data_IF_298354534055
#
_entry.id   IF_298354534055
#
_cell.length_a   1.000
_cell.length_b   1.000
_cell.length_c   1.000
_cell.angle_alpha   90.00
_cell.angle_beta   90.00
_cell.angle_gamma   90.00
#
_symmetry.space_group_name_H-M   'P 1'
#
loop_
_entity.id
_entity.type
_entity.pdbx_description
1 polymer ?
#
# COMPACT_ATOMS: atom_id res chain seq x y z
N UNK A 1 -13.74 15.97 -19.30
CA UNK A 1 -14.68 14.98 -18.90
C UNK A 1 -14.38 13.64 -19.73
N UNK A 2 -15.00 14.02 -20.91
CA UNK A 2 -15.18 12.98 -21.96
C UNK A 2 -13.51 12.71 -22.30
N UNK A 3 -12.08 13.29 -22.38
CA UNK A 3 -10.91 12.85 -22.33
C UNK A 3 -10.49 12.58 -21.14
N UNK A 4 -10.68 12.47 -19.98
CA UNK A 4 -10.39 11.87 -18.82
C UNK A 4 -11.18 10.90 -18.43
N UNK A 5 -12.17 10.13 -19.20
CA UNK A 5 -12.85 9.03 -19.04
C UNK A 5 -11.80 8.17 -19.98
N UNK A 6 -12.10 8.50 -21.54
CA UNK A 6 -11.00 7.43 -22.49
C UNK A 6 -9.68 7.47 -21.95
N UNK A 7 -8.98 8.21 -21.45
CA UNK A 7 -7.73 8.43 -20.54
C UNK A 7 -8.02 6.82 -19.33
N UNK A 8 -8.61 6.91 -18.32
CA UNK A 8 -9.41 5.94 -17.80
C UNK A 8 -9.00 4.54 -18.74
N UNK A 9 -9.73 4.26 -19.54
CA UNK A 9 -10.32 3.40 -20.01
C UNK A 9 -9.11 2.74 -21.04
N UNK A 10 -8.34 3.96 -21.52
CA UNK A 10 -7.40 3.41 -22.47
C UNK A 10 -5.95 3.21 -21.71
N UNK A 11 -5.52 3.81 -21.03
CA UNK A 11 -3.99 3.61 -19.91
C UNK A 11 -4.44 3.82 -18.91
N UNK A 12 -5.24 4.76 -17.98
CA UNK A 12 -5.08 4.14 -16.21
C UNK A 12 -5.88 2.87 -15.92
N UNK A 13 -6.57 1.96 -16.79
CA UNK A 13 -7.21 0.37 -16.03
C UNK A 13 -5.52 -0.12 -16.00
N UNK A 14 -5.18 -0.32 -16.92
CA UNK A 14 -4.14 -1.01 -17.33
C UNK A 14 -3.01 -0.83 -15.48
N UNK A 15 -2.81 0.18 -15.10
CA UNK A 15 -2.16 0.19 -13.95
C UNK A 15 -2.88 0.15 -12.75
N UNK A 16 -4.01 -0.03 -12.59
CA UNK A 16 -5.21 0.00 -11.79
C UNK A 16 -5.37 -1.61 -11.88
N UNK A 17 -5.19 -2.76 -12.89
CA UNK A 17 -5.16 -3.69 -12.81
C UNK A 17 -4.15 -4.81 -14.05
N UNK A 18 -4.55 -5.43 -12.93
CA UNK A 18 -2.82 -6.64 -13.41
C UNK A 18 -3.74 -7.88 -14.63
N UNK A 19 -2.84 -7.79 -16.13
CA UNK A 19 -3.61 -8.89 -16.66
C UNK A 19 -4.69 -8.58 -17.61
N UNK A 20 -4.89 -8.57 -18.67
CA UNK A 20 -5.91 -8.28 -19.78
C UNK A 20 -7.20 -8.39 -19.68
N UNK A 21 -7.39 -9.82 -19.04
CA UNK A 21 -8.89 -9.96 -18.72
C UNK A 21 -9.53 -9.05 -17.43
N UNK A 22 -8.94 -8.70 -16.23
CA UNK A 22 -9.17 -7.62 -15.67
C UNK A 22 -9.67 -6.61 -15.98
N UNK A 23 -8.32 -5.96 -16.17
CA UNK A 23 -8.87 -5.05 -17.76
C UNK A 23 -10.07 -4.86 -18.57
N UNK A 24 -10.05 -6.18 -19.25
CA UNK A 24 -11.43 -5.71 -20.04
C UNK A 24 -12.51 -5.93 -18.95
N UNK A 25 -13.06 -6.59 -18.30
CA UNK A 25 -13.73 -6.80 -16.92
C UNK A 25 -14.11 -5.28 -16.24
N UNK A 26 -13.27 -4.47 -15.98
CA UNK A 26 -13.40 -3.05 -15.66
C UNK A 26 -13.74 -2.11 -16.55
N UNK A 27 -13.80 -2.42 -17.86
CA UNK A 27 -14.10 -1.13 -19.55
C UNK A 27 -15.64 -1.83 -19.33
N UNK A 28 -15.71 -3.12 -19.21
CA UNK A 28 -17.26 -3.72 -19.29
C UNK A 28 -18.36 -2.85 -18.56
N UNK A 29 -17.61 -3.01 -16.77
CA UNK A 29 -18.63 -2.43 -15.83
C UNK A 29 -18.54 -1.21 -15.70
N UNK A 30 -17.79 -0.82 -15.50
CA UNK A 30 -17.42 0.61 -15.30
C UNK A 30 -18.53 1.73 -15.52
N UNK A 31 -18.80 1.53 -16.93
CA UNK A 31 -20.22 2.14 -17.89
C UNK A 31 -21.67 2.41 -17.17
N UNK A 32 -21.54 0.89 -16.81
CA UNK A 32 -22.82 0.53 -16.06
C UNK A 32 -23.01 0.60 -14.77
N UNK A 33 -22.04 0.53 -13.74
CA UNK A 33 -21.83 1.43 -12.50
C UNK A 33 -21.79 2.71 -12.21
N UNK A 34 -20.85 3.65 -13.23
CA UNK A 34 -20.99 4.70 -13.20
C UNK A 34 -22.51 5.69 -13.59
N UNK A 35 -23.52 4.87 -14.15
CA UNK A 35 -24.53 5.10 -14.84
C UNK A 35 -25.57 5.35 -13.60
N UNK A 36 -25.48 3.88 -12.54
CA UNK A 36 -26.43 3.74 -11.65
C UNK A 36 -25.96 4.39 -10.12
N UNK A 37 -24.87 4.68 -10.22
CA UNK A 37 -24.00 4.99 -8.67
C UNK A 37 -22.79 6.26 -9.28
N UNK A 38 -23.18 7.28 -9.01
CA UNK A 38 -22.38 8.41 -9.38
C UNK A 38 -21.34 8.47 -8.76
N UNK A 39 -21.09 7.89 -7.11
CA UNK A 39 -19.88 8.16 -6.80
C UNK A 39 -18.56 7.20 -7.68
N UNK A 40 -19.35 6.17 -8.24
CA UNK A 40 -18.31 5.28 -8.86
C UNK A 40 -17.96 6.21 -10.30
N UNK A 41 -18.76 6.42 -10.95
CA UNK A 41 -18.09 7.92 -11.80
C UNK A 41 -16.98 8.75 -10.83
N UNK A 42 -17.23 9.54 -10.17
CA UNK A 42 -16.61 10.36 -9.40
C UNK A 42 -14.97 9.58 -8.76
N UNK A 43 -14.96 8.09 -8.52
CA UNK A 43 -13.84 7.93 -8.03
C UNK A 43 -12.88 7.39 -9.49
N UNK A 44 -13.26 7.00 -10.47
CA UNK A 44 -12.70 6.74 -11.97
C UNK A 44 -12.24 7.94 -11.95
N UNK A 45 -12.91 9.35 -12.32
CA UNK A 45 -12.53 10.27 -12.75
C UNK A 45 -11.55 10.83 -11.51
N UNK A 46 -11.63 10.92 -10.52
CA UNK A 46 -10.54 11.02 -9.55
C UNK A 46 -8.91 10.17 -10.06
N UNK A 47 -8.89 8.85 -9.81
CA UNK A 47 -7.60 8.10 -10.34
C UNK A 47 -7.32 8.52 -11.51
N UNK A 48 -8.23 8.78 -12.57
CA UNK A 48 -7.94 9.01 -14.21
C UNK A 48 -7.20 10.71 -14.21
N UNK A 49 -7.35 11.60 -13.46
CA UNK A 49 -6.86 12.85 -13.24
C UNK A 49 -5.60 12.44 -12.72
N UNK A 50 -5.33 11.75 -11.40
CA UNK A 50 -3.93 11.36 -10.69
C UNK A 50 -3.17 10.97 -11.93
N UNK A 51 -3.88 9.81 -12.50
CA UNK A 51 -3.15 9.04 -13.62
C UNK A 51 -2.27 10.05 -14.38
N UNK A 52 -3.30 11.11 -15.30
CA UNK A 52 -2.85 11.99 -16.42
C UNK A 52 -1.96 13.46 -15.58
N UNK A 53 -1.97 13.54 -14.21
CA UNK A 53 -0.81 14.50 -13.70
C UNK A 53 0.56 14.05 -13.25
N UNK A 54 0.72 12.53 -13.51
CA UNK A 54 2.11 11.93 -13.58
C UNK A 54 2.45 11.53 -15.11
N UNK A 55 1.77 11.68 -16.35
CA UNK A 55 1.88 11.50 -17.71
C UNK A 55 2.60 12.34 -18.62
N UNK A 56 3.98 12.23 -19.19
CA UNK A 56 5.10 12.63 -19.42
C UNK A 56 4.49 14.22 -20.41
N UNK A 57 4.58 14.68 -20.58
CA UNK A 57 3.92 16.17 -20.87
C UNK A 57 2.81 16.79 -20.41
N UNK A 58 3.08 16.62 -19.16
CA UNK A 58 1.49 16.95 -18.76
C UNK A 58 1.38 17.65 -17.41
N UNK A 59 3.27 18.09 -16.64
CA UNK A 59 4.18 18.79 -15.69
C UNK A 59 3.26 20.05 -16.00
N UNK A 60 2.87 20.76 -16.61
CA UNK A 60 2.36 22.27 -16.11
C UNK A 60 1.30 22.26 -15.97
N UNK A 61 0.53 21.05 -16.06
CA UNK A 61 -0.75 20.76 -15.21
C UNK A 61 -0.96 20.26 -14.01
N UNK A 62 -0.15 20.10 -14.13
CA UNK A 62 0.01 18.63 -12.99
C UNK A 62 -1.01 18.79 -11.88
N UNK A 63 -0.67 19.88 -11.15
CA UNK A 63 -1.25 20.14 -9.66
C UNK A 63 -2.89 20.86 -9.92
N UNK A 64 -3.51 21.19 -11.32
CA UNK A 64 -4.67 21.08 -11.45
C UNK A 64 -5.25 19.48 -11.67
N UNK A 65 -4.80 19.16 -12.33
CA UNK A 65 -5.19 17.61 -12.22
C UNK A 65 -5.19 17.18 -11.01
N UNK A 66 -4.56 16.94 -10.25
CA UNK A 66 -4.34 16.99 -8.50
C UNK A 66 -5.60 17.45 -8.37
N UNK A 67 -6.11 18.70 -8.08
CA UNK A 67 -6.93 19.24 -7.26
C UNK A 67 -8.54 18.55 -8.10
N UNK A 68 -8.41 18.77 -8.77
CA UNK A 68 -9.51 18.08 -9.84
C UNK A 68 -9.77 16.58 -8.90
N UNK A 69 -8.78 15.71 -8.79
CA UNK A 69 -9.16 14.65 -8.47
C UNK A 69 -9.25 14.30 -7.31
N UNK A 70 -8.48 15.54 -6.02
CA UNK A 70 -9.34 15.47 -5.00
C UNK A 70 -10.54 16.02 -4.70
N UNK A 71 -10.94 16.91 -5.26
CA UNK A 71 -12.51 17.24 -5.77
C UNK A 71 -13.15 15.88 -5.78
N UNK A 72 -13.15 15.31 -6.71
CA UNK A 72 -13.89 14.24 -7.34
C UNK A 72 -13.56 13.37 -6.36
N UNK A 73 -12.92 12.80 -5.75
CA UNK A 73 -12.86 11.74 -4.21
C UNK A 73 -13.86 11.99 -3.92
N UNK A 74 -13.38 13.14 -2.84
CA UNK A 74 -14.29 13.56 -1.69
C UNK A 74 -15.89 14.07 -2.72
N UNK A 75 -16.38 13.96 -3.53
CA UNK A 75 -17.59 14.11 -4.02
C UNK A 75 -18.17 12.67 -3.55
N UNK A 76 -17.38 11.79 -4.71
CA UNK A 76 -17.60 10.48 -4.36
C UNK A 76 -17.86 9.59 -3.04
N UNK A 77 -16.69 9.91 -2.25
CA UNK A 77 -16.37 9.53 -0.86
C UNK A 77 -17.74 9.61 0.15
N UNK A 78 -18.22 11.34 0.00
CA UNK A 78 -19.70 11.57 0.61
C UNK A 78 -21.01 10.50 0.04
N UNK A 79 -21.22 10.20 -1.27
CA UNK A 79 -22.05 9.22 -1.50
C UNK A 79 -21.70 7.92 -0.84
N UNK A 80 -20.50 7.59 -1.40
CA UNK A 80 -20.18 5.98 -0.64
C UNK A 80 -20.07 5.67 1.00
N UNK A 81 -19.98 6.58 1.75
CA UNK A 81 -20.07 6.58 2.84
C UNK A 81 -21.63 6.46 3.66
N UNK A 82 -22.55 6.89 2.93
CA UNK A 82 -24.22 6.20 3.17
C UNK A 82 -24.26 5.07 2.60
N UNK A 83 -23.76 4.66 1.54
CA UNK A 83 -24.06 3.46 0.54
C UNK A 83 -23.31 2.15 1.40
N UNK A 84 -22.25 2.59 1.53
CA UNK A 84 -21.29 1.82 2.26
C UNK A 84 -22.30 1.20 3.93
N UNK A 85 -22.35 1.90 4.15
CA UNK A 85 -23.23 1.49 5.57
C UNK A 85 -24.51 0.28 5.52
N UNK A 86 -24.94 0.29 4.19
CA UNK A 86 -25.47 -1.20 4.33
C UNK A 86 -25.21 -1.80 2.73
N UNK A 87 -24.11 -2.91 3.25
CA UNK A 87 -23.64 -3.71 1.87
C UNK A 87 -25.02 -4.57 1.39
N UNK A 88 -25.39 -4.91 0.00
CA UNK A 88 -26.08 -6.14 -0.27
C UNK A 88 -25.56 -6.22 -1.73
N UNK A 89 -26.36 -7.31 -2.13
CA UNK A 89 -25.86 -7.72 -3.82
C UNK A 89 -25.81 -6.90 -4.76
N UNK A 90 -26.79 -5.83 -4.39
CA UNK A 90 -27.67 -5.10 -5.38
C UNK A 90 -26.41 -3.89 -5.70
N UNK A 91 -25.67 -3.29 -4.67
CA UNK A 91 -24.49 -2.30 -4.64
C UNK A 91 -23.29 -2.66 -4.35
N UNK A 92 -23.10 -4.09 -3.92
CA UNK A 92 -21.61 -4.63 -3.70
C UNK A 92 -20.65 -4.46 -4.78
N UNK A 93 -21.24 -4.36 -6.06
CA UNK A 93 -20.07 -4.11 -7.38
C UNK A 93 -19.46 -2.70 -7.31
N UNK A 94 -20.80 -1.65 -6.88
CA UNK A 94 -20.24 -0.50 -7.37
C UNK A 94 -19.53 0.26 -6.13
N UNK A 95 -19.61 -0.65 -4.64
CA UNK A 95 -18.88 -0.48 -3.64
C UNK A 95 -17.53 -1.02 -3.56
N UNK A 96 -17.31 -2.07 -4.22
CA UNK A 96 -16.37 -2.76 -4.63
C UNK A 96 -15.29 -1.52 -5.23
N UNK A 97 -15.65 -1.57 -6.71
CA UNK A 97 -15.33 -0.98 -7.59
C UNK A 97 -14.82 0.62 -7.12
N UNK A 98 -15.55 1.63 -6.39
CA UNK A 98 -15.01 2.82 -5.51
C UNK A 98 -13.82 2.30 -4.76
N UNK A 99 -14.14 1.51 -3.87
CA UNK A 99 -12.99 1.04 -3.02
C UNK A 99 -11.94 0.89 -3.25
N UNK A 100 -11.81 0.17 -4.82
CA UNK A 100 -10.51 0.00 -5.40
C UNK A 100 -10.41 1.49 -5.89
N UNK A 101 -10.62 2.40 -6.32
CA UNK A 101 -10.36 3.59 -6.47
C UNK A 101 -9.84 4.57 -5.48
N UNK A 102 -10.86 4.42 -4.48
CA UNK A 102 -9.73 4.86 -3.03
C UNK A 102 -8.95 4.25 -2.41
N UNK A 103 -9.09 3.35 -2.69
CA UNK A 103 -6.89 2.57 -2.50
C UNK A 103 -6.11 2.88 -3.15
N UNK A 104 -6.21 3.65 -4.33
CA UNK A 104 -5.45 3.71 -5.43
C UNK A 104 -5.39 5.31 -5.25
N UNK A 105 -6.15 5.93 -5.03
CA UNK A 105 -5.94 7.43 -4.51
C UNK A 105 -5.17 7.78 -3.68
N UNK A 106 -5.12 6.89 -2.81
CA UNK A 106 -4.94 7.02 -0.82
C UNK A 106 -3.22 6.55 -1.09
N UNK A 107 -3.08 5.31 -2.16
CA UNK A 107 -1.50 5.06 -2.28
C UNK A 107 -0.91 5.96 -2.83
N UNK A 108 -1.50 6.60 -3.97
CA UNK A 108 -0.78 7.97 -4.67
C UNK A 108 -0.51 9.19 -3.60
N UNK A 109 -1.41 9.49 -2.91
CA UNK A 109 -1.17 10.94 -2.59
C UNK A 109 -0.59 11.00 -0.85
N UNK A 110 -0.41 9.60 -0.46
CA UNK A 110 0.03 9.08 0.68
C UNK A 110 1.59 9.25 0.59
N UNK A 111 2.03 8.71 -1.06
CA UNK A 111 3.95 8.90 -1.09
C UNK A 111 3.88 10.15 -1.38
N UNK A 112 3.21 11.08 -1.88
CA UNK A 112 3.48 12.48 -2.51
C UNK A 112 3.14 13.33 -0.73
N UNK A 113 2.61 13.00 -0.25
CA UNK A 113 2.37 13.86 1.58
C UNK A 113 3.50 13.64 2.29
N UNK A 114 4.49 11.64 2.57
CA UNK A 114 4.91 11.58 3.16
C UNK A 114 6.45 12.38 2.62
N UNK A 115 6.97 12.91 1.45
CA UNK A 115 7.78 12.93 0.83
C UNK A 115 8.30 14.12 0.90
N UNK A 116 6.78 15.21 0.98
CA UNK A 116 6.83 16.78 1.41
C UNK A 116 7.26 17.22 2.97
N UNK A 117 6.47 15.99 3.52
CA UNK A 117 6.59 15.91 4.99
C UNK A 117 8.51 15.75 5.33
N UNK A 118 8.83 14.85 4.88
CA UNK A 118 10.49 14.39 5.02
C UNK A 118 11.08 15.51 4.32
N UNK A 119 10.53 16.21 3.11
CA UNK A 119 11.66 17.40 2.38
C UNK A 119 11.62 18.55 3.43
N UNK A 120 10.62 18.81 4.21
CA UNK A 120 10.53 19.58 5.48
C UNK A 120 11.25 19.37 6.56
N UNK A 121 11.67 17.78 7.03
CA UNK A 121 13.15 17.40 7.72
C UNK A 121 14.32 17.92 7.28
N UNK A 122 14.73 17.69 6.15
CA UNK A 122 16.02 18.03 5.82
C UNK A 122 16.72 19.64 5.68
N UNK A 123 15.93 20.49 5.55
CA UNK A 123 16.22 21.74 5.49
C UNK A 123 16.85 22.57 6.97
N UNK A 124 16.51 22.39 7.88
CA UNK A 124 16.83 23.03 9.22
C UNK A 124 17.47 22.03 10.37
N UNK A 125 18.50 23.02 11.07
CA UNK A 125 18.68 22.47 12.46
C UNK A 125 17.05 22.32 13.49
N UNK A 126 16.48 21.19 12.76
CA UNK A 126 14.97 20.21 13.36
C UNK A 126 14.93 19.95 14.93
N UNK A 127 14.09 21.02 15.35
CA UNK A 127 14.03 20.73 16.82
C UNK A 127 13.62 19.37 17.19
N UNK A 128 13.61 19.29 18.42
CA UNK A 128 13.05 17.41 18.71
C UNK A 128 11.37 17.31 18.98
N UNK A 129 10.78 18.62 18.99
CA UNK A 129 9.34 18.77 18.35
C UNK A 129 8.67 18.61 17.37
N UNK A 130 9.69 19.30 16.24
CA UNK A 130 9.26 19.17 14.98
C UNK A 130 9.95 17.74 14.46
N UNK A 131 11.13 17.34 14.58
CA UNK A 131 11.21 15.72 14.40
C UNK A 131 9.74 15.15 15.06
N UNK A 132 9.47 15.07 16.01
CA UNK A 132 8.22 14.17 16.82
C UNK A 132 7.04 14.32 16.07
N UNK A 133 6.90 15.62 15.81
CA UNK A 133 5.66 15.53 14.63
C UNK A 133 6.03 15.40 13.10
N UNK A 134 7.04 15.15 12.72
CA UNK A 134 7.28 14.73 11.32
C UNK A 134 7.18 13.23 11.60
N UNK A 135 7.93 12.34 12.56
CA UNK A 135 7.30 11.21 13.10
C UNK A 135 5.90 11.15 12.77
N UNK A 136 5.11 11.31 13.93
CA UNK A 136 3.51 11.39 13.54
C UNK A 136 2.88 11.17 12.54
N UNK A 137 3.59 12.46 12.23
CA UNK A 137 2.28 12.94 10.59
C UNK A 137 2.72 11.64 9.71
N UNK A 138 3.61 11.22 9.41
CA UNK A 138 4.66 10.02 8.70
C UNK A 138 4.00 8.72 8.94
N UNK A 139 3.78 8.75 10.83
CA UNK A 139 3.50 7.31 10.58
C UNK A 139 2.04 6.88 10.71
N UNK A 140 1.10 8.20 11.04
CA UNK A 140 -0.29 8.73 10.76
C UNK A 140 -1.19 8.42 9.58
N UNK A 141 -0.18 8.91 8.23
CA UNK A 141 0.04 8.71 6.72
C UNK A 141 -0.32 7.11 6.41
N UNK A 142 0.99 6.83 6.91
CA UNK A 142 0.44 5.20 6.10
C UNK A 142 -0.29 4.10 7.36
N UNK A 143 -0.75 4.60 8.40
CA UNK A 143 -1.37 3.94 9.35
C UNK A 143 -3.05 3.97 8.17
N UNK A 144 -3.31 5.30 8.19
CA UNK A 144 -4.69 5.45 7.46
C UNK A 144 -4.60 4.76 5.71
N UNK A 145 -3.24 4.65 5.19
CA UNK A 145 -3.33 4.14 3.75
C UNK A 145 -4.18 2.74 4.27
N UNK A 146 -3.41 1.89 5.27
CA UNK A 146 -3.74 0.59 5.24
C UNK A 146 -5.07 0.31 6.09
N UNK A 147 -5.63 1.02 7.19
CA UNK A 147 -6.84 1.24 7.05
C UNK A 147 -7.98 2.01 6.27
N UNK A 148 -7.64 2.61 5.40
CA UNK A 148 -8.35 2.19 4.02
C UNK A 148 -9.07 1.25 2.82
N UNK A 149 -6.86 0.26 2.96
CA UNK A 149 -7.39 -1.01 2.25
C UNK A 149 -7.94 -1.84 2.85
N UNK A 150 -7.99 -1.85 4.14
CA UNK A 150 -8.41 -2.74 5.25
C UNK A 150 -9.98 -2.82 4.86
N UNK A 151 -10.37 -1.65 4.70
CA UNK A 151 -12.05 -1.17 4.50
C UNK A 151 -13.22 -1.59 3.56
N UNK A 152 -11.85 -2.62 2.63
CA UNK A 152 -12.48 -3.33 1.80
C UNK A 152 -13.13 -4.54 2.00
N UNK A 153 -13.16 -4.64 2.82
CA UNK A 153 -13.61 -6.07 3.77
C UNK A 153 -14.86 -5.98 3.85
N UNK A 154 -15.08 -4.81 4.60
CA UNK A 154 -16.44 -4.62 5.08
C UNK A 154 -17.37 -4.81 3.79
N UNK A 155 -17.45 -4.78 2.76
CA UNK A 155 -17.54 -5.38 1.26
C UNK A 155 -17.58 -6.56 0.74
N UNK A 156 -16.10 -6.91 0.87
CA UNK A 156 -15.74 -8.32 0.18
C UNK A 156 -16.16 -9.32 1.55
N UNK A 157 -15.82 -9.47 2.47
CA UNK A 157 -16.09 -10.52 3.34
C UNK A 157 -18.17 -10.48 3.28
N UNK A 158 -19.59 -9.81 3.00
CA UNK A 158 -20.35 -10.55 2.83
C UNK A 158 -20.94 -10.63 1.98
N UNK A 159 -20.05 -10.24 0.89
CA UNK A 159 -20.11 -10.25 -0.90
C UNK A 159 -19.36 -10.76 -1.89
N UNK A 160 -18.49 -11.38 -1.23
CA UNK A 160 -17.09 -12.44 -2.10
C UNK A 160 -18.17 -12.77 -2.52
N UNK A 161 -19.11 -14.22 -2.91
CA UNK A 161 -19.41 -14.52 -3.74
C UNK A 161 -19.97 -13.76 -4.87
N UNK A 162 -20.75 -13.24 -4.74
CA UNK A 162 -21.66 -12.52 -5.19
C UNK A 162 -20.97 -11.64 -6.47
N UNK A 163 -19.85 -11.27 -6.03
CA UNK A 163 -18.47 -10.24 -6.94
C UNK A 163 -17.87 -10.51 -7.71
N UNK A 164 -17.46 -12.14 -7.24
CA UNK A 164 -16.88 -13.33 -7.88
C UNK A 164 -17.47 -13.92 -8.71
N UNK A 165 -19.30 -14.15 -8.92
CA UNK A 165 -19.68 -14.60 -9.75
C UNK A 165 -20.54 -13.16 -10.61
N UNK A 166 -20.03 -12.02 -10.79
CA UNK A 166 -20.24 -10.77 -11.61
C UNK A 166 -19.46 -9.81 -12.13
N UNK A 167 -19.87 -8.89 -13.04
CA UNK A 167 -18.77 -8.49 -13.93
C UNK A 167 -17.86 -8.26 -13.96
N UNK A 168 -17.05 -8.20 -12.04
CA UNK A 168 -15.78 -7.85 -12.00
C UNK A 168 -14.97 -9.45 -10.95
N UNK A 169 -15.47 -10.07 -11.76
CA UNK A 169 -15.29 -11.85 -11.40
C UNK A 169 -13.68 -11.99 -11.54
N UNK A 170 -12.96 -11.65 -12.60
CA UNK A 170 -11.89 -11.45 -13.51
C UNK A 170 -10.49 -10.77 -12.32
N UNK A 171 -11.41 -9.54 -11.23
CA UNK A 171 -11.10 -9.18 -10.55
C UNK A 171 -10.34 -10.09 -8.87
N UNK A 172 -11.36 -10.73 -9.02
CA UNK A 172 -11.10 -11.64 -7.76
C UNK A 172 -10.56 -13.31 -7.60
N UNK A 173 -10.21 -13.59 -8.99
CA UNK A 173 -9.80 -14.54 -9.38
C UNK A 173 -9.07 -14.70 -9.39
N UNK A 174 -8.05 -15.86 -9.41
CA UNK A 174 -6.75 -16.17 -8.81
C UNK A 174 -6.48 -17.59 -9.14
N UNK A 175 -6.71 -18.00 -10.14
CA UNK A 175 -6.44 -19.56 -10.84
C UNK A 175 -5.25 -20.05 -10.58
N UNK A 176 -4.36 -18.96 -11.09
CA UNK A 176 -2.82 -19.14 -10.42
C UNK A 176 -2.52 -19.65 -8.90
N UNK A 177 -3.42 -19.71 -8.01
CA UNK A 177 -3.47 -20.00 -6.59
C UNK A 177 -4.33 -21.40 -6.17
N UNK A 178 -3.59 -21.86 -5.30
CA UNK A 178 -2.06 -22.32 -5.22
C UNK A 178 -1.16 -23.15 -6.37
N UNK A 179 -0.94 -22.64 -7.47
CA UNK A 179 -0.43 -23.25 -8.24
C UNK A 179 0.96 -23.82 -7.76
N UNK A 180 1.43 -25.55 -7.84
CA UNK A 180 2.64 -25.94 -7.28
C UNK A 180 3.72 -25.36 -7.84
N UNK A 181 4.24 -24.38 -7.32
CA UNK A 181 5.60 -23.56 -7.52
C UNK A 181 6.55 -23.96 -6.75
N UNK A 182 7.97 -24.68 -7.68
CA UNK A 182 9.06 -25.03 -6.94
C UNK A 182 9.86 -24.01 -6.01
N UNK A 183 10.25 -24.38 -4.76
CA UNK A 183 10.38 -23.34 -3.50
C UNK A 183 12.43 -23.45 -3.89
N UNK A 184 12.26 -22.08 -3.43
CA UNK A 184 13.45 -21.59 -4.12
C UNK A 184 14.41 -21.76 -2.58
N UNK A 185 16.07 -21.64 -2.87
CA UNK A 185 17.07 -21.60 -1.79
C UNK A 185 16.73 -20.43 -1.08
N UNK A 186 16.09 -19.23 -1.78
CA UNK A 186 16.24 -17.83 -1.52
C UNK A 186 14.93 -17.59 -0.60
N UNK A 187 14.00 -18.36 -1.35
CA UNK A 187 12.88 -18.14 -0.43
C UNK A 187 12.47 -18.78 0.54
N UNK A 188 13.38 -20.27 0.97
CA UNK A 188 13.71 -20.43 2.82
C UNK A 188 14.90 -19.40 3.16
N UNK A 189 16.03 -19.06 2.58
CA UNK A 189 16.67 -18.09 3.84
C UNK A 189 15.37 -16.98 4.03
N UNK A 190 15.01 -16.93 3.13
CA UNK A 190 13.91 -14.59 3.61
C UNK A 190 13.15 -15.65 4.28
N UNK A 191 12.31 -16.57 4.18
CA UNK A 191 11.28 -17.41 5.33
C UNK A 191 12.08 -17.37 6.75
N UNK A 192 13.53 -17.64 6.88
CA UNK A 192 14.02 -18.11 8.08
C UNK A 192 14.73 -16.63 8.56
N UNK A 193 14.87 -15.58 7.87
CA UNK A 193 15.45 -14.10 8.63
C UNK A 193 13.99 -13.66 8.51
N UNK A 194 12.67 -13.54 8.14
CA UNK A 194 11.39 -13.19 8.70
C UNK A 194 10.87 -13.69 10.48
N UNK A 195 11.13 -15.09 10.15
CA UNK A 195 10.59 -15.92 11.12
C UNK A 195 11.50 -15.62 12.47
N UNK A 196 12.77 -14.90 12.29
CA UNK A 196 14.29 -14.20 13.37
C UNK A 196 13.48 -13.33 13.83
N UNK A 197 12.25 -12.57 13.38
CA UNK A 197 12.17 -11.47 13.97
C UNK A 197 11.08 -11.68 15.49
N UNK A 198 10.35 -13.46 15.44
CA UNK A 198 9.66 -13.26 16.47
C UNK A 198 10.22 -13.32 17.93
N UNK A 199 11.93 -13.14 17.97
CA UNK A 199 12.82 -13.14 19.06
C UNK A 199 12.36 -11.95 19.61
N UNK A 200 12.22 -10.71 18.70
CA UNK A 200 11.79 -9.38 19.78
C UNK A 200 10.96 -9.47 21.03
N UNK A 201 9.91 -10.11 20.93
CA UNK A 201 8.69 -10.58 21.59
C UNK A 201 8.68 -12.09 22.02
N UNK A 202 9.20 -12.99 21.67
CA UNK A 202 9.23 -14.26 22.35
C UNK A 202 10.74 -14.85 22.47
N UNK A 203 10.76 -14.14 24.11
CA UNK A 203 12.74 -14.68 24.36
C UNK A 203 12.51 -15.16 26.06
N UNK A 204 13.22 -15.69 26.51
CA UNK A 204 13.46 -16.15 27.88
C UNK A 204 13.66 -14.96 28.53
N UNK A 205 12.58 -14.06 29.40
CA UNK A 205 13.01 -12.94 30.44
C UNK A 205 11.90 -11.61 29.85
N UNK A 206 10.91 -12.32 28.53
CA UNK A 206 10.00 -11.04 28.35
C UNK A 206 8.68 -11.15 28.94
N UNK A 207 8.20 -10.79 29.24
CA UNK A 207 6.95 -10.53 30.08
C UNK A 207 5.70 -10.89 28.51
N UNK A 208 4.81 -11.83 28.62
CA UNK A 208 3.60 -11.68 28.13
C UNK A 208 2.88 -10.80 27.84
N UNK A 209 3.00 -10.16 26.68
CA UNK A 209 1.68 -9.21 26.50
C UNK A 209 0.52 -9.43 25.46
N UNK A 210 -0.50 -9.42 25.52
CA UNK A 210 -1.38 -9.65 24.49
C UNK A 210 -1.50 -8.88 23.29
N UNK A 211 -0.58 -8.00 22.59
CA UNK A 211 -0.12 -7.38 21.67
C UNK A 211 0.70 -8.17 20.70
N UNK A 212 1.22 -9.48 21.83
CA UNK A 212 1.96 -10.50 21.12
C UNK A 212 1.59 -11.22 19.99
N UNK A 213 0.21 -11.30 20.38
CA UNK A 213 -0.77 -12.15 19.14
C UNK A 213 -0.93 -11.67 17.98
N UNK A 214 -1.19 -9.99 18.31
CA UNK A 214 -0.90 -9.35 17.13
C UNK A 214 -0.08 -9.34 16.25
N UNK A 215 1.06 -9.26 17.04
CA UNK A 215 2.18 -9.49 16.52
C UNK A 215 2.57 -10.67 15.67
N UNK A 216 2.65 -11.73 16.30
CA UNK A 216 2.53 -13.20 15.86
C UNK A 216 2.08 -13.47 14.50
N UNK A 217 0.47 -12.72 14.42
CA UNK A 217 -0.37 -13.38 13.67
C UNK A 217 0.35 -12.39 11.84
N UNK A 218 0.39 -10.90 12.36
CA UNK A 218 0.82 -10.07 11.56
C UNK A 218 2.01 -10.87 10.62
N UNK A 219 3.06 -11.04 11.83
CA UNK A 219 4.04 -11.87 11.13
C UNK A 219 4.37 -13.24 10.39
N UNK A 220 3.51 -14.13 10.54
CA UNK A 220 2.77 -15.05 9.79
C UNK A 220 2.11 -15.06 8.52
N UNK A 221 1.27 -14.18 8.60
CA UNK A 221 0.72 -13.89 7.16
C UNK A 221 1.40 -13.30 6.41
N UNK A 222 2.78 -12.30 7.01
CA UNK A 222 3.17 -11.66 6.21
C UNK A 222 4.67 -12.51 5.44
N UNK A 223 5.32 -13.75 6.42
CA UNK A 223 5.75 -14.90 5.49
C UNK A 223 4.54 -15.47 4.34
N UNK A 224 3.45 -15.61 4.50
CA UNK A 224 2.52 -16.45 3.53
C UNK A 224 3.01 -15.43 2.58
N UNK A 225 2.55 -14.05 2.67
CA UNK A 225 2.08 -13.28 1.47
C UNK A 225 3.79 -12.79 0.58
N UNK A 226 5.32 -13.27 1.81
CA UNK A 226 6.40 -13.21 0.80
C UNK A 226 6.53 -14.82 -0.07
N UNK A 227 5.58 -15.92 0.42
CA UNK A 227 5.74 -16.96 -0.59
C UNK A 227 4.79 -16.53 -1.19
N UNK A 228 3.68 -16.20 -0.87
CA UNK A 228 2.94 -16.29 -2.47
C UNK A 228 3.64 -14.60 -3.44
N UNK A 229 4.29 -13.81 -3.30
CA UNK A 229 4.58 -12.80 -4.24
C UNK A 229 6.16 -13.36 -4.78
N UNK A 230 7.04 -14.53 -4.46
CA UNK A 230 8.02 -14.39 -4.59
C UNK A 230 7.53 -15.76 -5.57
N UNK A 231 6.81 -16.28 -5.49
CA UNK A 231 6.12 -17.13 -6.26
C UNK A 231 5.26 -16.61 -7.75
N UNK A 232 5.21 -15.35 -7.29
CA UNK A 232 4.42 -15.04 -8.45
C UNK A 232 5.56 -14.31 -9.34
N UNK A 233 6.17 -13.40 -8.88
CA UNK A 233 7.43 -13.36 -9.87
C UNK A 233 8.06 -14.19 -11.05
N UNK A 234 8.03 -15.39 -10.81
CA UNK A 234 7.83 -17.03 -11.77
C UNK A 234 7.13 -17.17 -12.21
N UNK A 235 5.67 -16.74 -12.09
CA UNK A 235 4.59 -17.53 -12.91
C UNK A 235 4.31 -16.66 -14.62
N UNK A 236 3.94 -17.17 -15.18
CA UNK A 236 3.20 -16.59 -16.70
C UNK A 236 2.26 -16.44 -16.33
N UNK A 237 1.66 -15.67 -17.03
CA UNK A 237 0.28 -15.57 -16.47
C UNK A 237 -0.72 -15.56 -17.97
N UNK A 238 -1.86 -16.12 -17.89
CA UNK A 238 -2.82 -16.51 -19.72
C UNK A 238 -2.99 -15.48 -20.18
N UNK A 239 -2.40 -15.34 -21.41
CA UNK A 239 -2.70 -14.46 -22.62
C UNK A 239 -0.98 -13.33 -22.09
N UNK A 240 0.14 -13.63 -21.74
CA UNK A 240 1.08 -13.32 -21.74
C UNK A 240 2.21 -13.68 -22.75
N UNK A 241 2.55 -12.77 -24.06
CA UNK A 241 3.39 -13.25 -24.82
C UNK A 241 4.92 -13.60 -24.24
N UNK A 242 5.46 -14.65 -25.26
CA UNK A 242 7.02 -14.97 -24.71
C UNK A 242 8.30 -14.19 -23.55
N UNK A 243 8.09 -12.68 -24.27
CA UNK A 243 8.48 -12.06 -23.39
C UNK A 243 7.78 -10.94 -22.41
N UNK A 244 6.70 -11.15 -22.47
CA UNK A 244 5.80 -10.34 -21.41
C UNK A 244 5.92 -11.36 -20.42
N UNK A 245 5.90 -10.27 -18.59
CA UNK A 245 6.23 -10.93 -17.62
C UNK A 245 5.08 -10.30 -16.70
N UNK A 246 4.10 -10.40 -16.85
CA UNK A 246 2.38 -9.61 -15.99
C UNK A 246 2.66 -10.19 -14.74
N UNK A 247 3.13 -8.94 -13.91
CA UNK A 247 3.34 -9.35 -12.12
C UNK A 247 1.64 -9.32 -11.66
N UNK A 248 1.40 -9.63 -10.83
CA UNK A 248 -0.05 -9.18 -10.26
C UNK A 248 0.80 -8.61 -8.93
N UNK A 249 0.88 -7.47 -9.37
CA UNK A 249 1.05 -6.16 -8.39
C UNK A 249 0.00 -6.29 -6.63
N UNK A 250 -1.36 -6.97 -7.28
CA UNK A 250 -2.32 -6.69 -6.35
C UNK A 250 -2.11 -7.46 -4.89
N UNK A 251 -1.24 -9.03 -5.61
CA UNK A 251 -0.84 -9.63 -4.41
C UNK A 251 -0.20 -9.06 -2.74
N UNK A 252 0.40 -7.90 -3.74
CA UNK A 252 1.62 -7.34 -2.43
C UNK A 252 0.55 -6.26 -1.56
N UNK A 253 -1.06 -6.33 -1.90
CA UNK A 253 -1.96 -5.57 -1.00
C UNK A 253 -2.62 -6.94 0.26
N UNK A 254 -2.19 -8.20 -0.44
CA UNK A 254 -3.09 -9.02 0.67
C UNK A 254 -2.56 -8.60 2.16
N UNK A 255 -1.23 -8.72 2.38
CA UNK A 255 -1.03 -8.83 3.84
C UNK A 255 -1.48 -7.02 4.65
N UNK A 256 -1.28 -5.47 4.18
CA UNK A 256 -2.15 -4.93 4.46
C UNK A 256 -3.49 -4.68 4.92
N UNK A 257 -4.09 -5.89 3.95
CA UNK A 257 -5.76 -5.93 4.03
C UNK A 257 -5.78 -7.04 4.98
N UNK A 258 -5.52 -7.98 5.51
CA UNK A 258 -5.98 -8.50 6.35
C UNK A 258 -4.78 -8.42 7.60
N UNK A 259 -4.38 -7.21 7.82
CA UNK A 259 -3.73 -7.45 9.02
C UNK A 259 -4.95 -7.23 10.46
N UNK A 260 -4.91 -7.11 11.88
CA UNK A 260 -6.02 -6.77 12.64
C UNK A 260 -6.14 -5.49 12.71
N UNK A 261 -7.13 -4.79 13.40
CA UNK A 261 -6.98 -3.69 13.93
C UNK A 261 -5.90 -3.57 15.22
N UNK A 262 -5.95 -4.64 15.74
CA UNK A 262 -5.10 -4.57 17.23
C UNK A 262 -3.78 -4.39 16.73
N UNK A 263 -3.23 -4.87 15.42
CA UNK A 263 -1.98 -4.60 15.34
C UNK A 263 -1.84 -3.01 14.51
N UNK A 264 -2.49 -2.86 13.53
CA UNK A 264 -2.85 -1.62 13.60
C UNK A 264 -2.35 -0.25 14.48
N UNK A 265 -3.53 -0.58 15.80
CA UNK A 265 -3.11 -0.09 17.13
C UNK A 265 -2.43 0.27 17.45
N UNK A 266 -0.97 -0.81 17.50
CA UNK A 266 0.47 -0.77 17.62
C UNK A 266 0.98 -0.53 16.63
N UNK A 267 1.00 -0.07 15.53
CA UNK A 267 1.65 0.69 14.49
C UNK A 267 1.34 2.31 15.23
N UNK A 268 -0.14 2.73 15.29
CA UNK A 268 -0.43 4.01 15.93
C UNK A 268 0.76 4.50 17.25
N UNK A 269 0.25 3.72 18.35
CA UNK A 269 1.38 3.17 19.39
C UNK A 269 2.87 3.42 18.89
N UNK A 270 3.18 3.25 17.75
CA UNK A 270 4.83 3.62 17.40
C UNK A 270 5.11 2.69 17.97
N UNK A 271 4.68 1.11 18.24
CA UNK A 271 5.07 -0.11 19.21
C UNK A 271 6.66 -0.34 17.90
N UNK A 272 8.07 -0.68 18.33
CA UNK A 272 8.90 -0.81 17.16
C UNK A 272 8.70 -2.10 17.28
N UNK A 273 7.87 -3.01 17.80
CA UNK A 273 8.32 -4.45 16.77
C UNK A 273 7.33 -4.57 15.19
N UNK A 274 6.24 -3.51 15.65
CA UNK A 274 5.10 -3.60 14.54
C UNK A 274 5.80 -2.77 13.13
N UNK A 275 6.85 -1.53 14.04
CA UNK A 275 7.00 -0.98 12.52
C UNK A 275 8.42 -1.42 11.66
N UNK A 276 9.16 -2.89 12.33
CA UNK A 276 10.58 -3.62 11.90
C UNK A 276 9.57 -4.68 10.96
N UNK A 277 8.13 -5.37 11.41
CA UNK A 277 7.58 -5.74 10.45
C UNK A 277 7.06 -5.21 9.44
N UNK A 278 6.65 -4.23 9.68
CA UNK A 278 5.95 -2.86 8.48
C UNK A 278 7.39 -2.71 7.94
N UNK A 279 8.45 -2.34 8.05
CA UNK A 279 9.97 -2.19 7.07
C UNK A 279 10.13 -3.39 6.15
N UNK A 280 10.22 -4.93 6.92
CA UNK A 280 10.26 -5.64 5.61
C UNK A 280 9.03 -6.09 5.05
N UNK A 281 7.61 -5.31 5.10
CA UNK A 281 6.37 -5.73 4.38
C UNK A 281 6.98 -5.12 3.11
N UNK A 282 7.36 -3.58 3.04
CA UNK A 282 7.93 -2.77 1.97
C UNK A 282 8.92 -3.41 1.13
N UNK A 283 9.36 -4.19 1.16
CA UNK A 283 10.24 -5.23 -0.12
C UNK A 283 9.17 -5.81 -1.08
N UNK A 284 8.05 -6.20 -0.49
CA UNK A 284 6.90 -6.52 -1.55
C UNK A 284 6.37 -5.57 -2.82
N UNK A 285 6.15 -4.32 -2.21
CA UNK A 285 5.61 -3.28 -2.96
C UNK A 285 6.91 -2.95 -3.89
N UNK A 286 8.04 -3.05 -2.90
CA UNK A 286 9.25 -2.78 -3.85
C UNK A 286 9.55 -3.54 -5.30
N UNK A 287 8.91 -4.47 -5.62
CA UNK A 287 8.78 -5.56 -6.49
C UNK A 287 8.09 -4.90 -7.47
N UNK A 288 6.84 -4.36 -7.17
CA UNK A 288 5.97 -3.45 -8.45
C UNK A 288 6.64 -2.07 -9.34
N UNK A 289 8.09 -2.50 -9.60
CA UNK A 289 8.30 -1.08 -9.89
C UNK A 289 7.84 -0.53 -11.37
N UNK A 290 7.35 -1.23 -11.89
CA UNK A 290 6.09 -0.25 -13.05
C UNK A 290 5.25 0.39 -12.43
N UNK A 291 4.26 -0.36 -11.49
CA UNK A 291 3.46 0.42 -11.11
C UNK A 291 3.34 1.96 -10.59
N UNK A 292 3.06 3.35 -11.33
CA UNK A 292 3.17 4.38 -10.50
C UNK A 292 2.48 4.79 -9.14
N UNK A 293 1.28 3.88 -8.72
CA UNK A 293 0.84 4.14 -7.87
C UNK A 293 1.57 3.11 -6.56
N UNK A 294 2.46 2.80 -6.59
CA UNK A 294 3.46 2.65 -5.94
C UNK A 294 4.64 3.11 -5.68
N UNK A 295 4.87 4.15 -5.95
CA UNK A 295 6.27 5.01 -6.70
C UNK A 295 6.67 5.48 -5.15
N UNK A 296 7.72 5.15 -4.74
CA UNK A 296 7.87 5.88 -3.13
C UNK A 296 7.22 5.44 -2.02
N UNK A 297 6.51 4.20 -2.27
CA UNK A 297 5.24 4.06 -1.21
C UNK A 297 6.23 3.10 -0.27
N UNK A 298 7.08 2.56 -1.31
CA UNK A 298 7.78 1.20 -0.29
C UNK A 298 8.82 2.09 0.47
N UNK A 299 9.57 3.14 0.04
CA UNK A 299 10.80 3.89 0.98
C UNK A 299 10.29 4.39 2.41
N UNK A 300 8.94 5.24 1.46
CA UNK A 300 8.56 5.73 3.23
C UNK A 300 8.02 4.84 3.92
N UNK A 301 7.71 4.18 3.94
CA UNK A 301 7.20 2.81 4.54
C UNK A 301 8.59 2.36 6.15
N UNK A 302 9.49 2.59 5.13
CA UNK A 302 11.15 1.88 5.37
C UNK A 302 11.72 3.31 5.98
N UNK A 303 11.83 4.32 5.71
CA UNK A 303 12.19 5.74 6.03
C UNK A 303 11.27 6.45 7.45
N UNK A 304 9.99 5.98 7.30
CA UNK A 304 8.89 6.09 8.44
C UNK A 304 9.44 4.84 9.49
N UNK A 305 9.79 4.01 9.55
CA UNK A 305 10.01 2.80 10.49
C UNK A 305 11.49 2.97 10.63
N UNK A 306 12.19 3.75 10.19
CA UNK A 306 13.51 4.03 10.58
C UNK A 306 13.80 4.90 11.75
N UNK A 307 12.67 6.28 11.13
CA UNK A 307 12.83 7.24 12.53
C UNK A 307 11.61 6.79 13.62
N UNK A 308 10.63 5.69 13.61
CA UNK A 308 10.04 5.87 14.36
C UNK A 308 10.96 4.63 15.30
N UNK A 309 12.02 3.83 15.26
CA UNK A 309 12.20 2.74 15.72
C UNK A 309 13.72 3.26 16.57
N UNK A 310 14.13 4.40 15.67
CA UNK A 310 15.48 4.95 16.71
C UNK A 310 16.96 4.75 15.94
N UNK A 311 17.62 5.23 15.80
CA UNK A 311 18.59 4.67 15.35
C UNK A 311 19.28 3.53 16.14
N UNK A 312 19.69 3.32 17.04
CA UNK A 312 19.68 2.35 18.12
C UNK A 312 19.33 0.90 17.99
N UNK A 313 18.27 0.92 17.02
CA UNK A 313 17.33 -0.22 16.42
C UNK A 313 17.33 -0.43 15.16
N UNK A 314 18.55 0.47 14.47
CA UNK A 314 18.92 -0.06 12.09
C UNK A 314 18.70 -1.24 12.62
N UNK A 315 20.08 -2.13 12.91
CA UNK A 315 20.08 -3.17 13.04
C UNK A 315 18.96 -4.36 12.18
N UNK A 316 17.26 -3.74 12.86
CA UNK A 316 16.63 -4.67 13.00
C UNK A 316 15.87 -4.58 11.56
N UNK A 317 16.36 -3.66 10.80
CA UNK A 317 15.92 -2.84 9.68
C UNK A 317 16.72 -2.96 8.24
N UNK A 318 17.99 -3.00 8.73
CA UNK A 318 19.06 -2.95 8.10
C UNK A 318 18.83 -3.78 6.92
N UNK A 319 18.40 -5.03 6.72
CA UNK A 319 17.90 -5.66 5.79
C UNK A 319 17.07 -5.46 4.54
N UNK A 320 15.89 -4.89 4.93
CA UNK A 320 14.89 -3.66 3.87
C UNK A 320 15.41 -2.67 3.55
N UNK A 321 16.16 -1.85 4.40
CA UNK A 321 17.03 -0.74 3.94
C UNK A 321 17.95 -0.89 2.99
N UNK A 322 18.59 -2.07 3.13
CA UNK A 322 19.55 -2.68 1.86
C UNK A 322 18.80 -2.70 0.61
N UNK A 323 17.83 -3.67 0.98
CA UNK A 323 17.15 -3.89 -0.32
C UNK A 323 16.53 -2.08 -0.95
N UNK A 324 16.22 -1.70 -0.46
CA UNK A 324 15.16 -0.67 -0.77
C UNK A 324 15.87 0.89 -1.24
N UNK A 325 17.67 0.69 -1.04
CA UNK A 325 18.71 1.30 -1.15
C UNK A 325 18.52 2.71 -0.04
N UNK A 326 17.63 2.87 1.04
CA UNK A 326 17.40 3.57 1.97
C UNK A 326 18.55 3.99 2.97
N UNK A 327 18.93 5.15 2.40
CA UNK A 327 19.97 5.88 3.57
C UNK A 327 19.63 5.78 4.68
N UNK A 328 20.28 5.07 5.80
CA UNK A 328 19.63 5.82 7.33
C UNK A 328 20.54 6.39 7.79
N UNK A 329 21.81 6.84 6.78
CA UNK A 329 22.43 7.36 7.66
C UNK A 329 22.32 8.95 7.88
N UNK A 330 21.29 9.14 6.75
CA UNK A 330 20.74 10.67 6.32
C UNK A 330 19.42 11.07 7.76
N UNK A 331 19.39 9.89 8.44
CA UNK A 331 18.09 10.12 9.36
C UNK A 331 18.59 10.74 10.79
N UNK A 332 19.54 9.93 10.66
CA UNK A 332 21.11 10.76 12.01
C UNK A 332 20.21 11.88 12.68
N UNK A 333 20.16 11.71 13.90
CA UNK A 333 20.17 12.92 14.91
C UNK A 333 21.70 13.64 14.91
N UNK A 334 21.51 14.56 14.27
CA UNK A 334 22.82 15.49 14.74
C UNK A 334 23.26 16.13 16.07
N UNK A 335 23.22 15.64 16.89
CA UNK A 335 23.57 16.45 17.91
C UNK A 335 24.39 17.71 17.65
N UNK A 336 24.24 19.37 17.29
CA UNK A 336 24.90 19.84 18.01
C UNK A 336 25.40 19.79 19.43
N UNK A 337 26.47 19.16 19.44
CA UNK A 337 27.47 19.32 20.59
C UNK A 337 27.56 20.42 21.11
N UNK A 338 27.16 21.42 22.01
CA UNK A 338 28.15 22.98 22.54
C UNK A 338 29.06 22.53 22.46
N UNK A 339 30.13 23.17 21.32
CA UNK A 339 31.41 23.98 21.44
C UNK A 339 31.02 25.17 22.00
N UNK A 340 31.31 25.08 23.21
CA UNK A 340 31.08 26.08 24.51
C UNK A 340 31.75 25.43 25.59
N UNK A 341 33.18 24.69 25.67
CA UNK A 341 33.36 24.18 26.57
C UNK A 341 34.79 23.93 26.09
N UNK A 342 35.69 24.33 25.78
CA UNK A 342 37.11 24.75 26.14
C UNK A 342 37.90 25.82 25.98
N UNK A 343 37.92 26.78 27.02
CA UNK A 343 39.40 27.48 26.91
C UNK A 343 39.47 28.52 26.42
#
# INVERSE_FOLDING_TARGET
MTTVLKHFANETVKTVSPGKEAQAAWREALPSLATQYPFVLHGVLAVACLHVSITPGMESEKDIYQDIAATQMNLGMAQYHIEVQKVTTTNAEALFAFSVMVTTFVLFTTAAECRKTLASFDGTETSTEQRTETISTMANLICRTFRSMRGVLVILVPCYHHIRSGKLEAMLERDWWPAPIVVTAEDIDTDKRLRQLEMMWCHPGKTYEYSFDALRCALKDLRENFAVVSRLAEVKFPGDGPNEHTFDWTAVLHWPIQLSLDYISLLDQRRMEAWVLMAHYAMLPARATSNPWLDGFATNIVTTAALVIGEENWEWIAWPATVLTVDLERLRIVDTISQDSDI
#
